data_IF_002736553654
#
_entry.id   IF_002736553654
#
_cell.length_a   1.000
_cell.length_b   1.000
_cell.length_c   1.000
_cell.angle_alpha   90.00
_cell.angle_beta   90.00
_cell.angle_gamma   90.00
#
_symmetry.space_group_name_H-M   'P 1'
#
loop_
_entity.id
_entity.type
_entity.pdbx_description
1 polymer ?
#
# COMPACT_ATOMS: atom_id res chain seq x y z
N UNK A 1 13.47 8.22 -5.97
CA UNK A 1 13.14 8.21 -4.79
C UNK A 1 13.75 6.70 -3.93
N UNK A 2 14.47 6.82 -2.79
CA UNK A 2 15.03 5.73 -2.25
C UNK A 2 13.59 5.40 -1.45
N UNK A 3 13.89 3.40 -1.28
CA UNK A 3 13.14 2.38 -0.91
C UNK A 3 12.34 3.14 -0.02
N UNK A 4 13.37 3.41 1.29
CA UNK A 4 12.67 4.03 2.29
C UNK A 4 12.32 5.35 2.42
N UNK A 5 12.29 5.81 1.52
CA UNK A 5 11.69 7.41 1.50
C UNK A 5 10.43 6.78 0.90
N UNK A 6 10.39 6.24 -0.02
CA UNK A 6 9.16 5.68 -0.46
C UNK A 6 7.84 4.74 0.72
N UNK A 7 8.22 4.22 1.49
CA UNK A 7 7.84 3.59 2.46
C UNK A 7 7.75 4.62 3.46
N UNK A 8 7.88 5.35 3.65
CA UNK A 8 7.73 6.25 4.52
C UNK A 8 6.33 7.36 4.19
N UNK A 9 7.23 7.61 2.64
CA UNK A 9 5.55 7.95 2.28
C UNK A 9 4.21 7.44 2.00
N UNK A 10 4.40 6.06 1.53
CA UNK A 10 3.10 5.43 1.38
C UNK A 10 2.55 5.14 2.73
N UNK A 11 3.34 4.50 3.77
CA UNK A 11 3.09 4.71 5.39
C UNK A 11 1.75 5.88 5.73
N UNK A 12 3.01 7.15 5.33
CA UNK A 12 2.14 8.62 5.92
C UNK A 12 0.59 8.38 4.98
N UNK A 13 0.55 7.93 3.48
CA UNK A 13 -0.16 8.76 2.80
C UNK A 13 -1.35 7.66 3.19
N UNK A 14 -0.95 6.47 3.67
CA UNK A 14 -1.97 5.11 4.00
C UNK A 14 -2.59 5.57 5.53
N UNK A 15 -1.59 5.64 5.85
CA UNK A 15 -2.70 5.96 7.55
C UNK A 15 -3.42 7.12 7.26
N UNK A 16 -3.31 8.19 6.89
CA UNK A 16 -3.94 9.38 6.73
C UNK A 16 -5.37 9.10 5.89
N UNK A 17 -5.36 8.67 4.71
CA UNK A 17 -6.19 8.28 4.11
C UNK A 17 -7.47 6.94 4.98
N UNK A 18 -6.45 6.34 5.37
CA UNK A 18 -7.94 5.46 5.91
C UNK A 18 -7.95 4.77 7.28
N UNK A 19 -7.30 5.90 7.79
CA UNK A 19 -7.86 6.65 9.32
C UNK A 19 -7.09 5.64 10.49
N UNK A 20 -5.65 5.16 9.97
CA UNK A 20 -5.14 4.19 10.86
C UNK A 20 -3.64 4.87 11.11
N UNK A 21 -3.45 4.03 12.52
CA UNK A 21 -1.89 4.42 12.92
C UNK A 21 -0.64 3.82 11.93
N UNK A 22 -0.27 4.91 12.30
CA UNK A 22 1.34 4.70 11.51
C UNK A 22 1.98 3.46 12.04
N UNK A 23 1.69 3.14 13.02
CA UNK A 23 2.27 2.34 14.20
C UNK A 23 1.94 0.81 13.48
N UNK A 24 0.69 0.56 13.24
CA UNK A 24 -0.20 -0.03 12.90
C UNK A 24 0.46 -1.14 11.66
N UNK A 25 0.63 -0.35 10.81
CA UNK A 25 1.13 -0.47 9.36
C UNK A 25 2.77 -0.84 9.19
N UNK A 26 3.09 -2.41 9.83
CA UNK A 26 4.26 -2.59 9.88
C UNK A 26 4.61 -3.70 8.52
N UNK A 27 5.45 -3.89 7.94
CA UNK A 27 6.09 -4.77 7.06
C UNK A 27 5.83 -6.07 6.82
N UNK A 28 5.22 -6.51 7.81
CA UNK A 28 4.95 -8.52 8.16
C UNK A 28 3.16 -8.24 8.28
N UNK A 29 2.15 -7.46 8.70
CA UNK A 29 1.20 -7.09 9.00
C UNK A 29 0.70 -7.28 7.56
N UNK A 30 -0.38 -7.79 7.49
CA UNK A 30 -1.47 -7.57 6.52
C UNK A 30 -2.29 -6.81 6.27
N UNK A 31 -2.54 -6.26 5.16
CA UNK A 31 -3.17 -5.26 4.18
C UNK A 31 -4.51 -5.14 4.59
N UNK A 32 -5.15 -5.86 4.35
CA UNK A 32 -6.42 -6.04 4.47
C UNK A 32 -7.05 -6.14 6.00
N UNK A 33 -6.40 -6.76 6.80
CA UNK A 33 -6.40 -7.22 8.59
C UNK A 33 -6.44 -5.28 9.15
N UNK A 34 -5.11 -5.08 8.87
CA UNK A 34 -4.60 -4.25 9.42
C UNK A 34 -5.36 -2.59 8.69
N UNK A 35 -5.80 -2.59 7.82
CA UNK A 35 -6.50 -1.12 7.39
C UNK A 35 -8.32 -1.39 7.28
N UNK A 36 -8.18 -2.81 7.64
CA UNK A 36 -10.04 -3.23 7.49
C UNK A 36 -10.19 -2.82 6.45
N UNK A 37 -10.21 -3.36 5.09
CA UNK A 37 -10.41 -3.23 3.79
C UNK A 37 -11.28 -4.24 3.23
N UNK A 38 -12.03 -3.87 2.31
CA UNK A 38 -12.82 -4.76 1.46
C UNK A 38 -12.72 -4.61 0.08
N UNK A 39 -13.54 -5.39 -0.65
CA UNK A 39 -13.12 -5.35 -2.19
C UNK A 39 -13.11 -3.62 -2.98
N UNK A 40 -13.86 -3.21 -2.19
CA UNK A 40 -14.41 -1.80 -2.84
C UNK A 40 -12.96 -0.34 -2.06
N UNK A 41 -12.75 -0.85 -0.95
CA UNK A 41 -11.22 -0.08 -0.36
C UNK A 41 -10.04 -0.79 -0.78
N UNK A 42 -9.65 -1.58 -1.35
CA UNK A 42 -8.58 -2.02 -2.11
C UNK A 42 -8.67 -1.21 -3.37
N UNK A 43 -9.55 -1.17 -4.01
CA UNK A 43 -9.74 -0.53 -5.16
C UNK A 43 -9.39 0.98 -4.95
N UNK A 44 -9.88 1.52 -3.86
CA UNK A 44 -9.53 2.74 -3.54
C UNK A 44 -8.14 3.10 -3.16
N UNK A 45 -7.34 2.21 -2.47
CA UNK A 45 -5.68 2.10 -2.08
C UNK A 45 -4.93 2.19 -3.71
N UNK A 46 -5.46 0.71 -4.83
CA UNK A 46 -4.72 1.04 -6.38
C UNK A 46 -4.99 2.37 -6.42
N UNK A 47 -5.65 2.91 -7.00
CA UNK A 47 -5.89 4.38 -6.85
C UNK A 47 -5.03 5.03 -6.11
N UNK A 48 -4.89 5.34 -5.33
CA UNK A 48 -4.06 5.77 -4.40
C UNK A 48 -2.84 5.81 -4.69
N UNK A 49 -2.37 4.83 -4.76
CA UNK A 49 -0.72 4.51 -5.10
C UNK A 49 -0.62 5.13 -6.66
N UNK A 50 -1.26 4.49 -7.12
CA UNK A 50 -1.18 5.05 -9.01
C UNK A 50 -1.38 6.53 -8.92
N UNK A 51 -2.07 7.27 -7.58
CA UNK A 51 -2.00 8.68 -8.00
C UNK A 51 -0.11 9.42 -7.39
N UNK A 52 -0.15 8.75 -6.52
CA UNK A 52 0.69 9.14 -5.66
C UNK A 52 2.13 8.69 -5.86
N UNK A 53 2.62 7.61 -6.55
CA UNK A 53 3.61 6.66 -7.41
C UNK A 53 3.57 6.91 -8.87
N UNK A 54 2.63 6.83 -9.10
CA UNK A 54 2.25 6.67 -10.91
C UNK A 54 2.53 5.21 -11.30
N UNK A 55 2.18 4.13 -10.22
CA UNK A 55 2.60 2.78 -10.22
C UNK A 55 0.88 2.39 -10.50
N UNK A 56 0.50 1.63 -11.65
CA UNK A 56 -0.15 1.07 -11.67
C UNK A 56 0.07 -0.08 -10.96
N UNK A 57 -1.25 -0.80 -10.46
CA UNK A 57 -1.43 -1.93 -9.75
C UNK A 57 -2.03 -2.92 -10.13
N UNK A 58 -1.83 -4.05 -10.83
CA UNK A 58 -2.81 -4.81 -12.19
C UNK A 58 -3.94 -5.94 -10.92
N UNK A 59 -5.33 -5.77 -11.32
CA UNK A 59 -5.99 -6.40 -10.70
C UNK A 59 -5.31 -7.81 -10.46
N UNK A 60 -5.24 -8.79 -11.19
CA UNK A 60 -4.61 -9.77 -10.98
C UNK A 60 -3.57 -10.69 -10.10
N UNK A 61 -2.97 -9.13 -10.21
CA UNK A 61 -1.56 -9.19 -8.75
C UNK A 61 -2.13 -9.07 -7.43
N UNK A 62 -3.56 -8.38 -7.43
CA UNK A 62 -3.85 -7.81 -5.68
C UNK A 62 -3.72 -9.14 -4.87
N UNK A 63 -4.00 -10.00 -5.56
CA UNK A 63 -4.33 -11.61 -4.27
C UNK A 63 -2.80 -11.69 -3.48
N UNK A 64 -1.55 -11.20 -4.83
CA UNK A 64 -0.19 -12.04 -4.07
C UNK A 64 0.26 -10.77 -2.51
N UNK A 65 -0.45 -9.54 -2.92
CA UNK A 65 -0.09 -8.32 -2.16
C UNK A 65 -0.60 -8.73 -0.67
N UNK A 66 -0.37 -9.45 0.22
CA UNK A 66 -0.72 -9.63 1.47
C UNK A 66 -0.46 -9.06 2.57
N UNK A 67 0.35 -8.39 2.69
CA UNK A 67 1.57 -7.77 3.36
C UNK A 67 1.92 -6.60 3.22
N UNK A 68 2.05 -5.61 3.84
CA UNK A 68 3.31 -4.35 3.12
C UNK A 68 4.25 -4.45 2.30
N UNK A 69 5.04 -5.15 2.95
CA UNK A 69 6.27 -5.56 2.49
C UNK A 69 5.90 -5.82 1.21
N UNK A 70 5.25 -6.60 0.31
CA UNK A 70 4.86 -7.49 -0.54
C UNK A 70 4.47 -6.12 -1.21
N UNK A 71 3.77 -5.06 -0.70
CA UNK A 71 3.04 -3.87 -1.34
C UNK A 71 4.37 -2.92 -1.80
N UNK A 72 5.30 -2.93 -0.74
CA UNK A 72 6.61 -2.05 -1.05
C UNK A 72 7.10 -1.94 -2.55
N UNK A 73 7.72 -4.25 -1.97
CA UNK A 73 8.37 -4.43 -3.39
C UNK A 73 7.92 -3.98 -4.48
N UNK A 74 6.60 -4.69 -4.59
CA UNK A 74 5.60 -4.42 -5.98
C UNK A 74 5.89 -2.89 -6.48
N UNK A 75 5.74 -1.89 -5.74
CA UNK A 75 5.68 -0.61 -5.99
C UNK A 75 6.81 -0.05 -6.50
N UNK A 76 8.27 -0.22 -5.87
CA UNK A 76 9.20 -0.03 -6.15
C UNK A 76 9.86 -0.53 -7.29
N UNK A 77 9.75 -1.74 -7.01
CA UNK A 77 10.37 -2.07 -8.43
C UNK A 77 9.33 -1.84 -10.01
N UNK A 78 8.31 -1.54 -9.86
CA UNK A 78 7.86 -0.44 -10.75
C UNK A 78 7.98 0.89 -10.63
N UNK A 79 8.34 1.47 -10.01
CA UNK A 79 8.77 3.04 -9.88
C UNK A 79 9.72 3.70 -11.26
#
# INVERSE_FOLDING_TARGET
>A
MEKEEMIKKMVSILADEFEVEQEAIQPEANIKETMHLDSLSLVDMVGLVNEEFGVEIKTPDLPSLKTFADLYDYVYTRM
#
